data_IF_903195337075
#
_entry.id   IF_903195337075
#
_cell.length_a   1.000
_cell.length_b   1.000
_cell.length_c   1.000
_cell.angle_alpha   90.00
_cell.angle_beta   90.00
_cell.angle_gamma   90.00
#
_symmetry.space_group_name_H-M   'P 1'
#
loop_
_entity.id
_entity.type
_entity.pdbx_description
1 polymer ?
#
# COMPACT_ATOMS: atom_id res chain seq x y z
N UNK A 1 -20.20 -10.11 11.08
CA UNK A 1 -19.00 -11.07 11.50
C UNK A 1 -18.92 -11.34 13.02
N UNK A 2 -20.02 -12.27 13.60
CA UNK A 2 -19.23 -12.46 15.07
C UNK A 2 -18.07 -12.45 15.23
N UNK A 3 -17.58 -11.97 16.17
CA UNK A 3 -16.17 -12.02 16.88
C UNK A 3 -14.63 -10.63 16.00
N UNK A 4 -15.75 -10.31 15.19
CA UNK A 4 -14.63 -9.04 14.55
C UNK A 4 -15.62 -8.05 14.94
N UNK A 5 -14.19 -6.96 15.27
CA UNK A 5 -14.38 -5.50 15.44
C UNK A 5 -14.06 -5.03 13.91
N UNK A 6 -15.10 -4.19 13.28
CA UNK A 6 -15.14 -3.35 12.14
C UNK A 6 -14.44 -1.91 12.33
N UNK A 7 -13.76 -1.48 11.64
CA UNK A 7 -13.20 -0.03 12.02
C UNK A 7 -12.78 0.86 10.87
N UNK A 8 -13.77 1.87 10.49
CA UNK A 8 -13.13 2.97 9.61
C UNK A 8 -12.44 3.89 9.85
N UNK A 9 -11.09 4.36 9.38
CA UNK A 9 -10.38 5.29 10.13
C UNK A 9 -11.25 6.86 9.80
N UNK A 10 -11.01 7.57 10.95
CA UNK A 10 -11.74 8.95 10.50
C UNK A 10 -10.72 10.11 11.41
N UNK A 11 -9.61 9.36 11.58
CA UNK A 11 -8.41 10.35 11.64
C UNK A 11 -7.36 11.19 10.70
N UNK A 12 -6.47 11.28 11.18
CA UNK A 12 -5.45 12.51 10.54
C UNK A 12 -4.05 11.68 10.42
N UNK A 13 -3.10 11.57 9.57
CA UNK A 13 -1.75 11.17 9.90
C UNK A 13 -1.14 9.76 10.86
N UNK A 14 -0.93 10.45 11.74
CA UNK A 14 -0.08 9.96 12.97
C UNK A 14 -1.66 8.67 13.89
N UNK A 15 -3.06 9.27 13.69
CA UNK A 15 -4.27 8.09 14.41
C UNK A 15 -4.07 7.36 12.81
N UNK A 16 -4.21 7.27 11.64
CA UNK A 16 -4.45 6.29 10.91
C UNK A 16 -3.31 5.71 10.78
N UNK A 17 -2.23 5.79 11.02
CA UNK A 17 -0.78 4.84 11.23
C UNK A 17 -0.99 4.16 12.50
N UNK A 18 -1.46 4.58 13.82
CA UNK A 18 -1.49 3.50 15.08
C UNK A 18 -2.70 2.56 14.91
N UNK A 19 -3.74 2.82 14.39
CA UNK A 19 -5.09 2.09 13.65
C UNK A 19 -4.71 0.92 13.02
N UNK A 20 -3.94 1.72 12.03
CA UNK A 20 -3.20 0.24 10.98
C UNK A 20 -2.34 -0.09 11.56
N UNK A 21 -1.58 -0.10 12.74
CA UNK A 21 -0.52 -0.69 13.25
C UNK A 21 -1.47 -1.87 14.17
N UNK A 22 -2.38 -1.54 14.52
CA UNK A 22 -3.50 -2.27 15.75
C UNK A 22 -4.20 -3.44 14.67
N UNK A 23 -4.19 -3.16 13.81
CA UNK A 23 -5.28 -3.96 12.93
C UNK A 23 -4.84 -5.51 12.78
N UNK A 24 -5.67 -6.07 13.17
CA UNK A 24 -5.18 -7.78 12.61
C UNK A 24 -5.38 -8.13 10.77
N UNK A 25 -6.20 -7.62 10.23
CA UNK A 25 -6.40 -7.09 8.62
C UNK A 25 -6.49 -5.96 8.58
N UNK A 26 -5.85 -5.34 7.36
CA UNK A 26 -6.42 -4.45 6.58
C UNK A 26 -7.10 -4.64 5.56
N UNK A 27 -8.14 -3.86 5.15
CA UNK A 27 -9.07 -3.55 4.15
C UNK A 27 -8.82 -2.74 3.11
N UNK A 28 -8.26 -1.92 1.92
CA UNK A 28 -7.78 -1.62 1.37
C UNK A 28 -8.39 -1.43 -0.04
N UNK A 29 -8.64 -0.31 -0.91
CA UNK A 29 -8.49 -0.64 -2.41
C UNK A 29 -7.02 -0.79 -3.03
N UNK A 30 -6.82 -1.28 -4.24
CA UNK A 30 -5.43 -0.61 -4.76
C UNK A 30 -4.74 0.27 -5.44
N UNK A 31 -5.35 1.23 -4.57
CA UNK A 31 -4.52 2.44 -4.87
C UNK A 31 -3.07 2.61 -4.45
N UNK A 32 -2.31 3.13 -4.55
CA UNK A 32 -0.86 3.35 -4.35
C UNK A 32 -0.79 3.98 -2.84
N UNK A 33 -1.26 4.95 -2.47
CA UNK A 33 -1.15 5.00 -1.35
C UNK A 33 -1.95 4.25 -0.25
N UNK A 34 -2.50 3.70 -0.41
CA UNK A 34 -3.14 2.64 0.46
C UNK A 34 -2.38 1.36 0.63
N UNK A 35 -2.06 0.79 -0.28
CA UNK A 35 -1.11 -0.35 -0.59
C UNK A 35 0.52 0.46 0.61
N UNK A 36 0.51 1.52 -0.13
CA UNK A 36 2.29 2.00 0.52
C UNK A 36 1.85 1.62 1.85
N UNK A 37 0.70 2.16 2.93
CA UNK A 37 1.14 2.37 3.89
C UNK A 37 0.40 1.20 4.72
N UNK A 38 -0.44 -0.26 3.99
CA UNK A 38 -0.39 -1.29 4.57
C UNK A 38 0.97 -1.67 4.51
N UNK A 39 1.85 -1.58 3.46
CA UNK A 39 3.02 -2.39 3.36
C UNK A 39 4.25 -2.12 4.64
N UNK A 40 3.81 -0.68 4.77
CA UNK A 40 4.62 0.12 5.68
C UNK A 40 4.15 -0.77 6.82
N UNK A 41 3.13 -0.97 7.33
CA UNK A 41 2.75 -1.39 8.31
C UNK A 41 2.32 -2.93 8.89
N UNK A 42 3.00 -3.70 7.67
CA UNK A 42 3.09 -4.98 7.35
C UNK A 42 2.03 -5.94 7.68
N UNK A 43 0.59 -5.22 7.86
CA UNK A 43 -0.19 -5.73 8.36
C UNK A 43 -0.92 -6.93 6.86
N UNK A 44 -1.18 -7.89 7.13
CA UNK A 44 -2.10 -9.04 6.67
C UNK A 44 -3.44 -8.06 5.60
N UNK A 45 -3.61 -8.32 4.80
CA UNK A 45 -4.57 -7.31 3.62
C UNK A 45 -5.41 -8.05 2.56
N UNK A 46 -6.33 -7.45 2.75
CA UNK A 46 -7.59 -7.71 1.49
C UNK A 46 -7.16 -7.18 0.69
N UNK A 47 -7.02 -6.38 -0.90
CA UNK A 47 -6.87 -5.56 -1.59
C UNK A 47 -8.10 -5.74 -2.27
N UNK A 48 -9.14 -4.68 -2.52
CA UNK A 48 -10.03 -4.59 -3.59
C UNK A 48 -9.70 -3.47 -4.69
N UNK A 49 -10.14 -4.14 -5.98
CA UNK A 49 -9.56 -2.74 -6.92
C UNK A 49 -11.00 -2.51 -7.70
N UNK A 50 -10.85 -1.14 -7.32
CA UNK A 50 -11.96 -0.12 -7.62
C UNK A 50 -11.83 -0.17 -9.22
N UNK A 51 -12.76 0.16 -9.99
CA UNK A 51 -13.01 0.40 -11.09
C UNK A 51 -12.21 2.10 -11.60
N UNK A 52 -11.26 2.28 -12.49
CA UNK A 52 -10.53 3.31 -13.23
C UNK A 52 -9.75 3.04 -14.18
N UNK A 53 -9.63 4.49 -14.84
CA UNK A 53 -9.01 4.95 -16.16
C UNK A 53 -8.11 3.84 -16.31
N UNK A 54 -8.06 3.13 -17.42
CA UNK A 54 -6.82 2.52 -18.00
C UNK A 54 -6.53 1.18 -16.78
N UNK A 55 -7.54 0.18 -15.76
CA UNK A 55 -7.07 -0.81 -15.02
C UNK A 55 -5.94 -0.57 -14.14
N UNK A 56 -5.80 1.10 -13.49
CA UNK A 56 -4.52 0.35 -13.12
C UNK A 56 -4.61 -0.19 -11.75
N UNK A 57 -5.98 0.00 -10.97
CA UNK A 57 -5.97 -0.61 -9.74
C UNK A 57 -6.04 -2.14 -9.40
N UNK A 58 -6.68 -2.54 -11.14
CA UNK A 58 -6.59 -4.51 -11.21
C UNK A 58 -5.45 -4.50 -11.63
N UNK A 59 -4.87 -3.98 -11.98
CA UNK A 59 -3.17 -4.32 -12.44
C UNK A 59 -2.03 -4.29 -11.04
N UNK A 60 -2.24 -3.30 -10.29
CA UNK A 60 -2.16 -3.41 -9.07
C UNK A 60 -2.41 -4.80 -8.08
N UNK A 61 -3.64 -5.06 -8.22
CA UNK A 61 -3.97 -5.96 -7.30
C UNK A 61 -3.43 -7.33 -7.71
N UNK A 62 -3.82 -7.47 -9.03
CA UNK A 62 -3.14 -8.68 -9.65
C UNK A 62 -1.59 -8.84 -9.34
N UNK A 63 -0.71 -7.81 -9.13
CA UNK A 63 0.45 -7.66 -9.14
C UNK A 63 0.88 -8.40 -7.68
N UNK A 64 0.12 -7.97 -6.50
CA UNK A 64 0.33 -8.01 -5.33
C UNK A 64 -0.08 -9.41 -5.32
N UNK A 65 -0.78 -10.20 -5.70
CA UNK A 65 -1.46 -11.59 -5.80
C UNK A 65 -0.54 -12.10 -5.99
N UNK A 66 0.34 -11.96 -7.41
CA UNK A 66 1.00 -13.03 -8.08
C UNK A 66 2.11 -12.84 -6.94
N UNK A 67 2.46 -11.91 -6.62
CA UNK A 67 3.96 -11.61 -5.68
C UNK A 67 3.45 -12.33 -4.27
N UNK A 68 2.21 -12.54 -3.71
CA UNK A 68 1.94 -13.21 -2.34
C UNK A 68 1.90 -12.48 -1.35
N UNK A 69 1.59 -10.95 -1.74
CA UNK A 69 1.62 -10.16 -0.93
C UNK A 69 0.45 -9.33 0.19
N UNK A 70 -0.80 -9.92 -0.88
CA UNK A 70 -2.19 -9.91 -0.08
C UNK A 70 -2.94 -10.49 -0.80
N UNK A 71 -4.24 -10.52 -0.04
CA UNK A 71 -5.63 -11.73 -0.84
C UNK A 71 -5.91 -10.69 -1.31
N UNK A 72 -6.29 -10.85 -2.78
CA UNK A 72 -6.92 -9.77 -3.92
C UNK A 72 -8.12 -9.90 -4.44
N UNK A 73 -9.10 -8.87 -4.71
CA UNK A 73 -10.21 -9.06 -5.58
C UNK A 73 -10.26 -7.95 -6.98
N UNK A 74 -10.80 -8.42 -7.88
CA UNK A 74 -11.12 -7.68 -8.71
C UNK A 74 -12.20 -6.61 -8.90
N UNK A 75 -13.11 -7.37 -7.91
CA UNK A 75 -14.17 -6.36 -7.58
C UNK A 75 -14.63 -6.64 -6.16
N UNK A 76 -15.35 -5.42 -5.69
CA UNK A 76 -16.02 -5.78 -4.32
C UNK A 76 -16.37 -6.78 -4.18
N UNK A 77 -16.24 -7.79 -2.93
CA UNK A 77 -17.17 -9.04 -2.70
C UNK A 77 -18.24 -8.81 -2.18
N UNK A 78 -19.38 -9.89 -1.88
CA UNK A 78 -20.36 -10.19 -1.63
C UNK A 78 -20.07 -10.57 0.02
N UNK A 79 -21.30 -10.46 0.65
CA UNK A 79 -20.98 -10.44 2.47
C UNK A 79 -20.72 -11.79 2.60
N UNK A 80 -21.03 -12.86 2.52
CA UNK A 80 -20.55 -13.93 2.31
C UNK A 80 -19.21 -14.15 1.75
N UNK A 81 -18.18 -13.60 1.26
CA UNK A 81 -17.09 -13.66 0.86
C UNK A 81 -16.18 -13.15 1.44
N UNK A 82 -16.93 -12.15 2.18
CA UNK A 82 -15.91 -11.54 3.41
C UNK A 82 -14.91 -11.99 4.26
N UNK A 83 -15.73 -13.30 4.85
CA UNK A 83 -15.06 -13.48 5.81
C UNK A 83 -13.91 -14.80 5.47
N UNK A 84 -14.23 -15.67 4.19
CA UNK A 84 -13.16 -16.35 3.77
C UNK A 84 -11.97 -15.65 3.14
N UNK A 85 -11.99 -14.47 2.86
CA UNK A 85 -10.81 -13.50 2.22
C UNK A 85 -10.52 -13.27 3.48
N UNK A 86 -10.54 -12.16 4.41
CA UNK A 86 -10.08 -12.13 5.86
C UNK A 86 -9.42 -13.04 6.86
N UNK A 87 -10.03 -14.88 6.33
CA UNK A 87 -9.51 -16.25 7.43
C UNK A 87 -7.92 -16.19 6.17
N UNK A 88 -8.31 -15.66 4.71
CA UNK A 88 -6.77 -16.17 3.73
C UNK A 88 -6.03 -15.08 4.13
N UNK A 89 -6.31 -13.54 4.21
CA UNK A 89 -5.38 -12.67 4.47
C UNK A 89 -4.67 -13.08 5.86
N UNK A 90 -5.11 -13.64 6.80
CA UNK A 90 -4.79 -13.65 8.30
C UNK A 90 -3.69 -14.89 8.19
N UNK A 91 -4.06 -16.12 7.42
CA UNK A 91 -3.17 -16.80 6.93
C UNK A 91 -1.81 -16.87 6.31
N UNK A 92 -2.05 -15.37 5.21
CA UNK A 92 -0.98 -15.12 4.30
C UNK A 92 0.39 -14.51 5.49
N UNK A 93 -0.71 -13.67 6.32
CA UNK A 93 -0.30 -12.80 6.87
C UNK A 93 0.37 -11.43 6.30
N UNK A 94 1.34 -10.78 7.02
CA UNK A 94 2.11 -9.56 6.83
C UNK A 94 3.57 -9.12 6.53
N UNK A 95 4.10 -10.36 6.58
CA UNK A 95 5.56 -10.98 6.70
C UNK A 95 6.20 -10.21 4.76
N UNK A 96 5.77 -11.04 4.20
CA UNK A 96 5.61 -10.94 2.48
C UNK A 96 6.13 -9.29 2.28
N UNK A 97 5.14 -8.23 2.81
CA UNK A 97 5.78 -6.68 2.29
C UNK A 97 6.81 -6.16 2.77
N UNK A 98 7.61 -7.07 3.62
CA UNK A 98 9.25 -6.64 3.32
C UNK A 98 9.87 -6.54 2.19
N UNK A 99 9.62 -7.73 1.30
CA UNK A 99 10.22 -7.27 -0.27
C UNK A 99 9.31 -6.35 -0.57
N UNK A 100 8.09 -5.49 -0.50
CA UNK A 100 7.43 -4.92 -1.68
C UNK A 100 8.24 -2.89 -0.82
N UNK A 101 8.29 -3.38 0.21
CA UNK A 101 8.20 -1.75 1.16
C UNK A 101 9.71 -2.68 2.26
N UNK A 102 10.54 -1.95 1.94
CA UNK A 102 12.19 -2.05 2.66
C UNK A 102 12.23 -0.46 3.33
N UNK A 103 11.36 0.75 3.33
CA UNK A 103 11.58 1.56 4.57
C UNK A 103 12.73 2.68 3.68
N UNK A 104 13.70 2.06 2.73
CA UNK A 104 14.42 3.15 2.39
C UNK A 104 14.47 3.80 1.04
N UNK A 105 13.36 4.00 0.49
CA UNK A 105 12.62 4.42 -0.46
C UNK A 105 13.03 5.91 -0.83
N UNK A 106 12.93 6.61 0.22
CA UNK A 106 12.81 8.66 0.26
C UNK A 106 14.30 8.68 0.07
N UNK A 107 15.31 7.70 0.78
CA UNK A 107 16.93 7.63 0.87
C UNK A 107 17.65 7.58 -0.95
N UNK A 108 17.03 6.38 -1.19
CA UNK A 108 17.43 6.19 -2.24
C UNK A 108 17.13 7.16 -3.83
N UNK A 109 15.69 7.50 -3.27
CA UNK A 109 15.41 8.82 -4.48
C UNK A 109 16.21 9.92 -4.15
N UNK A 110 16.21 10.71 -2.97
CA UNK A 110 17.34 11.77 -2.20
C UNK A 110 18.89 11.46 -3.21
N UNK A 111 19.31 10.30 -2.98
CA UNK A 111 20.53 9.78 -3.02
C UNK A 111 20.70 10.19 -4.62
N UNK A 112 19.95 9.65 -5.41
CA UNK A 112 20.25 10.10 -7.01
C UNK A 112 19.28 11.21 -7.50
N UNK A 113 19.06 11.95 -7.01
CA UNK A 113 18.62 13.49 -7.09
C UNK A 113 20.00 14.26 -7.22
N UNK A 114 20.35 13.70 -5.60
CA UNK A 114 22.30 14.18 -5.45
C UNK A 114 23.28 14.04 -6.42
N UNK A 115 23.08 12.77 -6.88
CA UNK A 115 24.16 12.24 -7.76
C UNK A 115 23.93 12.78 -9.17
N UNK A 116 22.48 13.02 -9.72
CA UNK A 116 22.20 14.35 -10.98
C UNK A 116 22.85 15.55 -10.66
N UNK A 117 22.54 16.04 -9.71
CA UNK A 117 23.15 17.65 -9.44
C UNK A 117 24.36 17.79 -9.52
N UNK A 118 25.27 16.62 -8.94
CA UNK A 118 27.05 16.99 -8.76
C UNK A 118 27.22 16.65 -10.16
N UNK A 119 26.60 15.69 -10.82
CA UNK A 119 26.83 15.36 -12.55
C UNK A 119 26.32 16.70 -13.35
N UNK A 120 25.38 18.04 -12.59
CA UNK A 120 25.21 18.92 -13.98
C UNK A 120 25.01 19.80 -12.99
N UNK A 121 26.16 20.79 -12.46
CA UNK A 121 26.02 21.24 -11.51
C UNK A 121 25.59 22.68 -12.30
N UNK A 122 25.43 23.16 -13.51
CA UNK A 122 24.93 24.22 -14.16
C UNK A 122 23.02 23.90 -14.48
N UNK A 123 22.77 23.12 -14.00
CA UNK A 123 20.48 23.05 -13.79
C UNK A 123 20.14 23.56 -12.11
N UNK A 124 21.17 23.48 -11.22
CA UNK A 124 20.85 24.96 -10.27
C UNK A 124 20.90 25.93 -10.54
N UNK A 125 22.08 27.00 -11.38
CA UNK A 125 22.04 28.16 -11.72
C UNK A 125 21.48 28.90 -12.24
N UNK A 126 20.50 27.98 -12.91
CA UNK A 126 19.79 28.67 -13.88
C UNK A 126 18.12 28.86 -13.62
N UNK A 127 17.92 29.22 -11.99
CA UNK A 127 16.91 29.81 -11.61
C UNK A 127 17.02 30.82 -11.09
N UNK A 128 18.20 31.32 -10.72
CA UNK A 128 18.64 32.50 -10.10
C UNK A 128 18.73 34.07 -11.03
N UNK A 129 18.53 34.03 -12.31
CA UNK A 129 18.35 34.56 -13.62
C UNK A 129 17.12 35.01 -14.11
N UNK A 130 15.71 35.29 -12.84
CA UNK A 130 14.70 35.43 -13.62
C UNK A 130 13.87 36.75 -12.27
#
# INVERSE_FOLDING_TARGET
MPGWNWYKPSGTGDEVWGELHAASVVICHAGQNAVAEVAAARRPAVVVAEPRPFDEQLHTARALEAAGLAVCCERSPDHEQWLALVEQALALGGQGWARWHDGLGARRAAAAISDVARAHPGLLDAQEGR
#
